data_IF_759341222244
#
_entry.id   IF_759341222244
#
_cell.length_a   1.000
_cell.length_b   1.000
_cell.length_c   1.000
_cell.angle_alpha   90.00
_cell.angle_beta   90.00
_cell.angle_gamma   90.00
#
_symmetry.space_group_name_H-M   'P 1'
#
loop_
_entity.id
_entity.type
_entity.pdbx_description
1 polymer ?
#
# COMPACT_ATOMS: atom_id res chain seq x y z
N UNK A 1 8.63 -17.39 7.74
CA UNK A 1 9.39 -16.00 7.02
C UNK A 1 10.64 -16.12 7.14
N UNK A 2 11.29 -15.14 6.53
CA UNK A 2 12.90 -14.78 6.14
C UNK A 2 13.28 -14.12 6.94
N UNK A 3 14.41 -14.46 7.92
CA UNK A 3 15.32 -13.22 9.00
C UNK A 3 15.27 -12.17 8.33
N UNK A 4 15.46 -11.40 9.03
CA UNK A 4 15.56 -9.93 8.30
C UNK A 4 17.40 -10.10 7.84
N UNK A 5 17.53 -8.79 6.42
CA UNK A 5 19.37 -8.91 6.32
C UNK A 5 20.17 -8.45 7.53
N UNK A 6 21.16 -9.13 7.63
CA UNK A 6 22.38 -8.28 8.63
C UNK A 6 23.09 -7.23 8.66
N UNK A 7 22.43 -6.61 7.54
CA UNK A 7 22.86 -5.57 6.87
C UNK A 7 21.54 -3.88 7.72
N UNK A 8 20.59 -4.85 7.86
CA UNK A 8 19.46 -3.82 8.87
C UNK A 8 19.94 -3.85 10.15
N UNK A 9 20.51 -2.40 10.54
CA UNK A 9 20.85 -1.92 11.77
C UNK A 9 19.44 -1.50 12.57
N UNK A 10 18.56 -2.33 13.10
CA UNK A 10 17.02 -1.53 13.96
C UNK A 10 17.46 0.00 14.66
N UNK A 11 18.69 0.45 14.59
CA UNK A 11 18.87 1.80 15.11
C UNK A 11 18.98 2.62 14.34
N UNK A 12 18.71 2.49 13.13
CA UNK A 12 18.38 3.63 12.34
C UNK A 12 16.74 4.22 12.06
N UNK A 13 15.91 3.06 12.78
CA UNK A 13 14.67 3.48 12.15
C UNK A 13 13.74 3.93 13.90
N UNK A 14 14.76 3.99 14.66
CA UNK A 14 14.04 4.61 16.59
C UNK A 14 13.48 5.62 16.32
N UNK A 15 13.85 6.59 15.74
CA UNK A 15 14.09 8.27 16.05
C UNK A 15 12.78 9.18 14.61
N UNK A 16 12.29 8.08 13.91
CA UNK A 16 11.51 8.55 13.07
C UNK A 16 9.85 9.12 13.75
N UNK A 17 9.92 10.40 13.85
CA UNK A 17 8.90 10.87 14.27
C UNK A 17 7.95 12.05 12.75
N UNK A 18 7.35 11.00 12.37
CA UNK A 18 6.34 11.21 11.32
C UNK A 18 5.58 12.16 11.71
N UNK A 19 5.26 12.28 12.56
CA UNK A 19 4.35 13.44 13.54
C UNK A 19 4.98 14.77 13.15
N UNK A 20 6.35 15.27 13.38
CA UNK A 20 7.57 16.38 13.31
C UNK A 20 6.90 17.26 11.30
N UNK A 21 6.34 16.28 10.88
CA UNK A 21 5.73 16.97 9.48
C UNK A 21 4.42 17.01 9.08
N UNK A 22 3.45 17.91 10.00
CA UNK A 22 1.80 17.32 10.19
C UNK A 22 1.63 18.23 8.78
N UNK A 23 0.50 18.21 8.48
CA UNK A 23 -0.20 18.84 7.21
C UNK A 23 -0.07 19.06 5.81
N UNK A 24 -0.04 19.72 4.55
CA UNK A 24 0.04 19.56 3.17
C UNK A 24 0.84 21.24 3.05
N UNK A 25 1.37 20.52 1.73
CA UNK A 25 2.07 21.35 1.19
C UNK A 25 1.45 21.58 0.16
N UNK A 26 1.60 22.97 -0.74
CA UNK A 26 0.41 23.39 -1.61
C UNK A 26 2.14 22.81 -2.92
N UNK A 27 1.94 22.15 -4.03
CA UNK A 27 2.71 22.82 -5.10
C UNK A 27 1.90 23.69 -6.27
N UNK A 28 2.42 24.75 -6.59
CA UNK A 28 1.59 25.49 -7.54
C UNK A 28 1.98 25.48 -8.78
N UNK A 29 0.52 25.79 -9.67
CA UNK A 29 1.00 25.14 -10.85
C UNK A 29 2.22 25.71 -11.84
N UNK A 30 2.96 24.89 -12.66
CA UNK A 30 3.90 25.02 -13.47
C UNK A 30 4.16 24.09 -14.55
N UNK A 31 5.03 24.05 -15.41
CA UNK A 31 5.68 22.98 -16.58
C UNK A 31 6.82 22.20 -15.52
N UNK A 32 6.80 21.36 -14.84
CA UNK A 32 7.48 20.46 -14.76
C UNK A 32 8.55 19.24 -15.43
N UNK A 33 9.51 19.14 -15.86
CA UNK A 33 10.31 17.98 -16.32
C UNK A 33 10.06 16.65 -15.77
N UNK A 34 9.32 15.85 -16.58
CA UNK A 34 9.08 14.69 -15.82
C UNK A 34 9.89 13.43 -16.31
N UNK A 35 10.70 12.30 -15.74
CA UNK A 35 11.62 11.45 -16.26
C UNK A 35 12.70 12.10 -16.15
N UNK A 36 13.68 11.11 -16.51
CA UNK A 36 15.38 10.61 -16.19
C UNK A 36 15.74 11.33 -17.47
N UNK A 37 16.79 12.25 -18.09
CA UNK A 37 17.61 12.72 -18.64
C UNK A 37 18.67 11.60 -20.14
N UNK A 38 18.38 11.55 -20.74
CA UNK A 38 19.17 10.77 -21.50
C UNK A 38 20.93 10.68 -21.18
N UNK A 39 21.82 11.81 -20.20
CA UNK A 39 22.47 11.36 -20.00
C UNK A 39 22.67 11.00 -18.80
N UNK A 40 22.01 10.30 -18.32
CA UNK A 40 22.00 9.10 -16.62
C UNK A 40 22.57 8.20 -16.82
N UNK A 41 23.79 7.95 -16.84
CA UNK A 41 24.32 6.69 -16.56
C UNK A 41 23.63 5.18 -16.24
N UNK A 42 22.40 5.55 -15.99
CA UNK A 42 21.75 4.33 -15.58
C UNK A 42 20.14 5.15 -15.42
N UNK A 43 18.85 4.50 -16.45
CA UNK A 43 17.55 4.90 -16.52
C UNK A 43 17.11 3.32 -16.42
N UNK A 44 15.77 3.41 -15.33
CA UNK A 44 14.74 2.00 -15.68
C UNK A 44 13.79 2.74 -17.10
N UNK A 45 13.16 2.02 -17.38
CA UNK A 45 12.27 1.89 -18.45
C UNK A 45 11.24 2.30 -18.22
N UNK A 46 10.36 2.95 -17.08
CA UNK A 46 9.41 3.22 -16.88
C UNK A 46 9.85 4.64 -16.38
N UNK A 47 11.05 4.80 -16.37
CA UNK A 47 11.27 6.54 -16.28
C UNK A 47 11.90 7.52 -17.31
N UNK A 48 11.94 6.53 -18.49
CA UNK A 48 12.43 7.35 -19.81
C UNK A 48 10.89 7.87 -20.59
N UNK A 49 11.36 9.14 -21.19
CA UNK A 49 12.74 9.92 -20.77
C UNK A 49 11.79 11.41 -20.25
N UNK A 50 12.88 12.28 -19.94
CA UNK A 50 12.58 13.53 -19.53
C UNK A 50 11.19 14.42 -20.12
N UNK A 51 10.50 14.70 -20.41
CA UNK A 51 9.69 15.66 -21.00
C UNK A 51 8.97 16.73 -19.79
N UNK A 52 8.10 17.68 -20.74
CA UNK A 52 7.40 18.75 -19.93
C UNK A 52 5.81 18.47 -19.66
N UNK A 53 5.83 17.98 -18.45
CA UNK A 53 4.24 18.40 -17.51
C UNK A 53 3.75 19.58 -17.23
N UNK A 54 2.34 19.91 -17.91
CA UNK A 54 1.83 20.93 -16.96
C UNK A 54 0.81 20.41 -16.12
N UNK A 55 1.54 21.03 -14.94
CA UNK A 55 1.11 20.35 -13.68
C UNK A 55 0.22 21.42 -12.99
N UNK A 56 -1.43 21.71 -12.67
CA UNK A 56 -2.09 22.63 -11.81
C UNK A 56 -1.82 22.53 -10.71
N UNK A 57 -1.92 23.54 -9.90
CA UNK A 57 -1.55 23.87 -8.63
C UNK A 57 -2.09 21.92 -7.59
N UNK A 58 -1.82 21.80 -6.88
CA UNK A 58 -2.27 20.88 -5.55
C UNK A 58 -1.68 20.37 -4.08
N UNK A 59 -2.49 20.02 -3.74
CA UNK A 59 -1.68 19.89 -2.55
C UNK A 59 -1.67 18.23 -2.11
N UNK A 60 -0.60 18.02 -1.31
CA UNK A 60 -0.13 16.85 -1.16
C UNK A 60 0.74 16.37 0.74
N UNK A 61 0.12 15.68 1.10
CA UNK A 61 0.58 15.42 2.48
C UNK A 61 2.43 15.66 2.56
N UNK A 62 2.65 16.04 3.51
CA UNK A 62 4.19 16.54 3.98
C UNK A 62 4.82 15.06 4.04
N UNK A 63 3.91 14.02 5.40
CA UNK A 63 4.69 12.74 5.14
C UNK A 63 3.83 11.72 4.38
N UNK A 64 4.58 10.51 4.38
CA UNK A 64 3.67 9.61 4.18
C UNK A 64 2.57 9.29 5.62
N UNK A 65 1.48 8.90 5.02
CA UNK A 65 0.35 8.17 5.58
C UNK A 65 0.95 7.03 6.76
N UNK A 66 0.56 7.27 8.39
CA UNK A 66 1.24 7.01 8.85
C UNK A 66 0.85 4.94 9.67
N UNK A 67 1.29 4.47 10.09
CA UNK A 67 0.60 3.15 10.80
C UNK A 67 -0.75 4.30 12.11
N UNK A 68 -0.43 5.12 12.80
CA UNK A 68 -1.45 5.19 13.45
C UNK A 68 -2.57 5.94 12.77
N UNK A 69 -2.55 6.43 11.68
CA UNK A 69 -3.36 7.31 10.98
C UNK A 69 -3.98 5.92 9.87
N UNK A 70 -3.44 4.77 9.58
CA UNK A 70 -4.07 4.12 8.66
C UNK A 70 -5.06 3.26 9.86
N UNK A 71 -4.51 3.20 11.21
CA UNK A 71 -5.16 2.42 12.45
C UNK A 71 -6.64 2.70 12.77
N UNK A 72 -6.82 4.61 13.11
CA UNK A 72 -7.81 5.19 12.79
C UNK A 72 -8.95 4.43 11.85
N UNK A 73 -8.23 4.33 11.19
CA UNK A 73 -9.30 4.03 9.78
C UNK A 73 -9.68 2.08 9.76
N UNK A 74 -8.85 1.67 10.61
CA UNK A 74 -9.60 0.40 11.13
C UNK A 74 -10.43 -0.40 12.07
N UNK A 75 -9.78 1.07 13.28
CA UNK A 75 -10.54 0.83 14.04
C UNK A 75 -11.98 1.79 14.08
N UNK A 76 -12.03 2.67 13.66
CA UNK A 76 -13.78 3.25 12.86
C UNK A 76 -14.31 2.10 12.05
N UNK A 77 -13.61 0.92 11.60
CA UNK A 77 -14.63 -0.34 10.88
C UNK A 77 -14.25 0.12 9.71
N UNK A 78 -13.37 0.79 8.36
CA UNK A 78 -13.38 1.13 7.71
C UNK A 78 -13.30 -0.24 6.14
N UNK A 79 -12.65 -0.77 7.09
CA UNK A 79 -12.69 -2.47 6.53
C UNK A 79 -14.03 -2.87 5.65
N UNK A 80 -15.06 -2.75 6.61
CA UNK A 80 -16.82 -3.00 6.90
C UNK A 80 -17.40 -1.98 6.47
N UNK A 81 -17.00 -1.09 5.73
CA UNK A 81 -17.67 0.30 5.20
C UNK A 81 -17.47 0.51 3.65
N UNK A 82 -18.71 -0.31 3.28
CA UNK A 82 -18.79 -0.37 1.61
C UNK A 82 -18.50 0.97 0.86
N UNK A 83 -19.20 1.91 1.36
CA UNK A 83 -18.74 3.52 1.05
C UNK A 83 -17.18 3.79 0.28
N UNK A 84 -16.41 2.97 1.17
CA UNK A 84 -15.16 3.21 0.46
C UNK A 84 -14.19 2.83 -0.35
N UNK A 85 -14.86 1.37 -0.17
CA UNK A 85 -14.03 0.70 -1.62
C UNK A 85 -14.62 0.68 -2.87
N UNK A 86 -13.90 0.75 -3.87
CA UNK A 86 -14.14 -0.01 -5.64
C UNK A 86 -14.66 -1.31 -5.55
N UNK A 87 -15.65 -1.32 -6.68
CA UNK A 87 -16.12 -2.64 -6.55
C UNK A 87 -15.00 -3.88 -6.51
N UNK A 88 -14.05 -3.22 -7.25
CA UNK A 88 -12.85 -4.29 -7.42
C UNK A 88 -12.57 -4.24 -5.79
N UNK A 89 -12.13 -3.18 -5.37
CA UNK A 89 -11.59 -3.20 -3.94
C UNK A 89 -12.60 -4.52 -2.73
N UNK A 90 -13.63 -4.24 -2.77
CA UNK A 90 -14.61 -4.62 -2.63
C UNK A 90 -14.86 -6.29 -2.44
N UNK A 91 -14.63 -6.55 -3.78
CA UNK A 91 -14.23 -8.26 -3.82
C UNK A 91 -12.70 -8.59 -3.56
N UNK A 92 -11.83 -7.78 -3.58
CA UNK A 92 -10.28 -8.63 -3.66
C UNK A 92 -10.43 -8.64 -1.78
N UNK A 93 -11.68 -7.41 -0.91
CA UNK A 93 -11.55 -7.75 0.69
C UNK A 93 -12.71 -8.88 0.69
N UNK A 94 -13.35 -9.16 0.40
CA UNK A 94 -14.45 -10.28 0.00
C UNK A 94 -13.37 -12.00 -0.28
N UNK A 95 -12.74 -11.62 -0.77
CA UNK A 95 -11.62 -12.60 -1.32
C UNK A 95 -10.31 -12.87 -0.41
N UNK A 96 -10.47 -12.15 0.95
CA UNK A 96 -9.48 -12.41 1.93
C UNK A 96 -8.01 -11.97 1.41
N UNK A 97 -8.04 -11.19 0.77
CA UNK A 97 -7.14 -10.54 0.10
C UNK A 97 -6.19 -10.99 -0.82
N UNK A 98 -6.67 -12.26 -1.28
CA UNK A 98 -5.84 -13.33 -2.66
C UNK A 98 -5.93 -12.37 -3.39
N UNK A 99 -4.90 -12.01 -4.67
CA UNK A 99 -4.67 -11.79 -5.40
C UNK A 99 -5.78 -12.61 -6.31
N UNK A 100 -6.75 -12.13 -6.92
CA UNK A 100 -7.36 -12.70 -8.44
C UNK A 100 -6.05 -13.28 -9.05
N UNK A 101 -5.83 -14.48 -8.81
CA UNK A 101 -5.12 -14.86 -9.84
C UNK A 101 -6.34 -15.09 -11.08
N UNK A 102 -5.71 -14.58 -12.15
CA UNK A 102 -6.64 -14.50 -13.06
C UNK A 102 -6.75 -16.39 -13.30
N UNK A 103 -8.75 -16.62 -14.04
CA UNK A 103 -9.15 -18.36 -13.80
C UNK A 103 -7.75 -18.66 -14.60
N UNK A 104 -7.31 -17.98 -15.65
CA UNK A 104 -6.12 -19.01 -16.65
C UNK A 104 -4.97 -19.66 -15.54
N UNK A 105 -4.39 -18.63 -15.00
CA UNK A 105 -3.40 -18.98 -13.79
C UNK A 105 -3.58 -20.44 -12.78
N UNK A 106 -4.63 -20.20 -12.55
CA UNK A 106 -5.56 -21.12 -11.73
C UNK A 106 -5.88 -22.56 -12.87
N UNK A 107 -5.98 -22.29 -14.08
CA UNK A 107 -5.83 -23.20 -15.00
C UNK A 107 -4.56 -24.14 -15.28
N UNK A 108 -3.49 -23.21 -15.47
CA UNK A 108 -2.51 -23.62 -16.01
C UNK A 108 -1.52 -24.38 -14.87
N UNK A 109 -2.06 -24.16 -13.31
CA UNK A 109 -1.46 -24.97 -12.05
C UNK A 109 -1.94 -26.17 -12.05
N UNK A 110 -3.44 -25.74 -12.30
CA UNK A 110 -4.20 -27.18 -12.36
C UNK A 110 -3.75 -28.22 -13.23
N UNK A 111 -3.61 -27.91 -14.33
CA UNK A 111 -2.73 -28.98 -15.34
C UNK A 111 -1.10 -29.07 -15.22
N UNK A 112 -0.39 -28.88 -14.43
CA UNK A 112 1.26 -28.70 -14.38
C UNK A 112 1.82 -29.58 -13.59
N UNK A 113 0.32 -29.53 -12.53
CA UNK A 113 0.71 -30.32 -10.76
C UNK A 113 -0.05 -31.64 -10.65
N UNK A 114 -1.13 -31.67 -11.26
CA UNK A 114 -1.93 -32.75 -11.17
C UNK A 114 -2.41 -33.44 -9.86
N UNK A 115 -2.31 -32.47 -8.62
CA UNK A 115 -2.87 -31.99 -7.41
C UNK A 115 -3.99 -31.19 -7.66
N UNK A 116 -5.21 -31.35 -6.96
CA UNK A 116 -6.37 -30.62 -6.75
C UNK A 116 -5.53 -29.53 -5.39
N UNK A 117 -5.08 -28.14 -6.05
CA UNK A 117 -4.59 -26.94 -5.08
C UNK A 117 -5.94 -27.19 -4.72
N UNK A 118 -6.15 -27.39 -2.98
CA UNK A 118 -7.27 -26.91 -2.60
C UNK A 118 -6.94 -25.17 -2.51
N UNK A 119 -7.34 -24.56 -3.03
CA UNK A 119 -7.98 -22.71 -3.46
C UNK A 119 -8.22 -22.66 -1.85
N UNK A 120 -7.34 -21.99 -0.91
CA UNK A 120 -7.53 -22.48 0.54
C UNK A 120 -8.86 -21.71 0.47
N UNK A 121 -9.25 -23.12 1.12
CA UNK A 121 -10.67 -22.58 1.51
C UNK A 121 -10.90 -21.45 2.68
N UNK A 122 -11.75 -20.65 2.19
CA UNK A 122 -12.53 -19.49 2.66
C UNK A 122 -11.01 -19.00 3.14
N UNK A 123 -10.17 -17.89 2.82
CA UNK A 123 -9.45 -16.76 3.23
C UNK A 123 -10.51 -15.91 3.98
N UNK A 124 -10.53 -15.65 5.64
CA UNK A 124 -11.52 -15.02 6.60
C UNK A 124 -11.11 -14.08 5.55
N UNK A 125 -12.49 -13.30 5.24
CA UNK A 125 -12.65 -11.57 4.79
C UNK A 125 -11.23 -10.83 5.67
N UNK A 126 -10.83 -9.92 5.08
CA UNK A 126 -10.08 -9.00 5.60
C UNK A 126 -10.54 -8.30 6.49
N UNK A 127 -10.10 -7.52 7.74
CA UNK A 127 -10.70 -6.11 8.31
C UNK A 127 -9.82 -5.37 9.12
N UNK A 128 -8.75 -5.74 9.02
CA UNK A 128 -7.21 -5.06 8.84
C UNK A 128 -6.09 -5.36 7.88
N UNK A 129 -4.98 -4.73 7.81
CA UNK A 129 -3.78 -5.31 6.76
C UNK A 129 -3.29 -6.45 6.97
N UNK A 130 -2.75 -7.55 5.99
CA UNK A 130 -2.68 -8.57 6.45
C UNK A 130 -1.55 -9.21 7.44
N UNK A 131 -0.45 -7.85 7.39
CA UNK A 131 0.71 -7.92 8.28
C UNK A 131 0.01 -7.52 9.92
N UNK A 132 -0.66 -7.34 10.20
CA UNK A 132 -1.48 -6.66 11.65
C UNK A 132 -1.88 -7.33 12.33
N UNK A 133 -2.29 -7.80 13.64
CA UNK A 133 -2.59 -8.44 14.20
C UNK A 133 -3.20 -7.78 15.70
N UNK A 134 -4.33 -7.56 16.29
CA UNK A 134 -4.45 -7.30 16.97
C UNK A 134 -3.93 -8.16 18.27
N UNK A 135 -3.62 -7.15 19.82
CA UNK A 135 -3.64 -7.72 20.62
C UNK A 135 -4.18 -7.70 21.66
N UNK A 136 -5.10 -8.67 22.84
CA UNK A 136 -5.43 -8.91 23.74
C UNK A 136 -5.57 -7.38 24.57
N UNK A 137 -4.67 -6.47 24.87
CA UNK A 137 -4.52 -5.70 25.68
C UNK A 137 -4.87 -4.26 25.04
N UNK A 138 -5.46 -4.15 23.46
CA UNK A 138 -6.04 -2.98 22.63
C UNK A 138 -4.61 -2.55 21.75
N UNK A 139 -3.20 -3.21 21.91
CA UNK A 139 -2.53 -2.81 20.93
C UNK A 139 -2.59 -3.40 19.95
N UNK A 140 -1.78 -3.11 18.81
CA UNK A 140 -1.12 -3.81 17.45
C UNK A 140 -0.03 -4.34 17.58
N UNK A 141 0.11 -5.38 16.90
CA UNK A 141 1.52 -5.61 16.39
C UNK A 141 1.65 -5.99 15.04
N UNK A 142 2.85 -5.71 14.81
CA UNK A 142 2.86 -5.76 12.94
C UNK A 142 4.11 -7.16 12.94
N UNK A 143 3.86 -8.05 11.43
CA UNK A 143 4.96 -8.84 11.01
C UNK A 143 6.11 -8.05 10.58
N UNK A 144 7.40 -8.46 11.14
CA UNK A 144 8.27 -7.82 10.51
C UNK A 144 9.50 -9.01 9.62
N UNK A 145 9.35 -9.70 9.03
CA UNK A 145 10.16 -11.06 8.09
C UNK A 145 9.70 -11.74 8.98
N UNK A 146 10.58 -12.52 9.80
CA UNK A 146 9.55 -13.88 10.81
C UNK A 146 9.22 -13.12 12.18
N UNK A 147 9.25 -12.22 12.65
CA UNK A 147 8.80 -12.12 13.93
C UNK A 147 7.43 -10.84 13.89
N UNK A 148 7.16 -10.52 15.17
CA UNK A 148 6.04 -10.12 15.64
C UNK A 148 6.51 -8.18 16.16
N UNK A 149 5.86 -7.76 16.36
CA UNK A 149 6.95 -6.08 17.09
C UNK A 149 5.39 -5.56 17.28
N UNK A 150 5.60 -4.73 18.41
CA UNK A 150 4.52 -3.63 18.42
C UNK A 150 4.52 -2.49 17.47
N UNK A 151 3.43 -1.90 16.98
CA UNK A 151 3.24 -1.31 15.98
C UNK A 151 3.22 0.11 16.28
N UNK A 152 4.12 0.37 15.63
CA UNK A 152 4.76 1.98 15.75
C UNK A 152 3.60 2.55 15.54
N UNK A 153 2.88 3.70 15.51
CA UNK A 153 2.16 4.40 14.85
C UNK A 153 2.79 5.51 14.56
N UNK A 154 4.21 6.29 14.82
CA UNK A 154 4.63 6.87 14.00
C UNK A 154 5.47 6.67 12.32
N UNK A 155 5.57 5.76 12.55
CA UNK A 155 6.40 5.10 11.17
C UNK A 155 5.13 4.54 9.78
N UNK A 156 5.86 4.94 8.57
CA UNK A 156 4.93 5.14 7.68
C UNK A 156 4.08 3.89 7.28
N UNK A 157 3.17 3.32 7.09
CA UNK A 157 2.41 2.59 6.87
C UNK A 157 2.77 1.65 5.08
N UNK A 158 3.04 0.22 5.59
CA UNK A 158 3.62 -0.31 4.51
C UNK A 158 2.99 -1.60 4.30
N UNK A 159 2.96 -2.35 3.14
CA UNK A 159 2.70 -3.41 2.86
C UNK A 159 0.87 -3.36 2.88
N UNK A 160 0.35 -2.27 2.42
CA UNK A 160 -0.88 -2.28 2.61
C UNK A 160 -1.45 -2.11 0.92
N UNK A 161 -2.56 -2.70 0.54
CA UNK A 161 -2.82 -3.01 -1.20
C UNK A 161 -2.90 -2.12 -1.87
N UNK A 162 -3.33 -1.75 -3.07
CA UNK A 162 -3.50 -0.55 -3.99
C UNK A 162 -5.28 0.02 -3.23
N UNK A 163 -5.94 -1.34 -3.25
CA UNK A 163 -7.62 -0.98 -2.61
C UNK A 163 -7.88 -0.43 -1.79
N UNK A 164 -6.85 -0.88 -0.59
CA UNK A 164 -6.58 -0.48 0.95
C UNK A 164 -6.19 1.30 0.92
N UNK A 165 -5.36 1.55 0.26
CA UNK A 165 -4.87 2.80 0.49
C UNK A 165 -6.10 3.29 -0.26
N UNK A 166 -6.55 3.25 -1.51
CA UNK A 166 -7.85 3.65 -2.19
C UNK A 166 -8.69 4.09 -0.96
N UNK A 167 -9.22 2.80 -0.22
CA UNK A 167 -10.31 3.24 0.76
C UNK A 167 -10.06 3.99 1.75
N UNK A 168 -8.71 3.84 2.69
CA UNK A 168 -8.27 5.07 3.56
C UNK A 168 -8.26 6.62 3.02
N UNK A 169 -7.78 6.60 2.20
CA UNK A 169 -7.90 8.18 1.00
C UNK A 169 -9.38 8.51 1.14
N UNK A 170 -10.45 7.91 0.49
CA UNK A 170 -11.59 8.23 0.77
C UNK A 170 -12.08 8.52 1.84
N UNK A 171 -11.98 7.66 2.88
CA UNK A 171 -12.63 7.81 4.18
C UNK A 171 -11.65 8.97 4.59
N UNK A 172 -10.30 9.09 4.43
CA UNK A 172 -9.39 10.61 5.10
C UNK A 172 -10.56 11.88 4.18
N UNK A 173 -11.21 11.77 3.31
CA UNK A 173 -11.21 12.90 2.81
C UNK A 173 -10.39 13.23 1.41
N UNK A 174 -9.50 12.40 1.44
CA UNK A 174 -7.83 12.55 0.37
C UNK A 174 -8.61 11.70 -1.13
N UNK A 175 -7.75 11.99 -1.79
CA UNK A 175 -7.17 11.53 -2.77
C UNK A 175 -5.74 10.56 -3.35
N UNK A 176 -5.36 9.52 -3.71
CA UNK A 176 -4.27 8.96 -4.01
C UNK A 176 -4.04 9.92 -5.23
N UNK A 177 -2.47 9.90 -5.35
CA UNK A 177 -1.62 10.83 -6.36
C UNK A 177 -1.81 9.40 -7.66
N UNK A 178 -2.12 10.51 -8.98
CA UNK A 178 -2.87 9.33 -9.80
C UNK A 178 -1.71 9.97 -11.00
N UNK A 179 -0.23 9.30 -11.20
CA UNK A 179 0.83 9.61 -12.26
C UNK A 179 -0.72 9.89 -13.54
N UNK A 180 0.07 10.23 -14.56
CA UNK A 180 -1.02 11.02 -15.75
C UNK A 180 -0.30 9.90 -16.76
N UNK A 181 0.57 9.12 -16.82
CA UNK A 181 0.39 8.20 -17.62
C UNK A 181 -0.17 6.60 -17.65
N UNK A 182 -1.85 6.67 -16.78
CA UNK A 182 -2.49 6.28 -16.93
C UNK A 182 -2.42 4.87 -16.85
N UNK A 183 -1.80 4.35 -16.24
CA UNK A 183 -1.10 2.87 -16.26
C UNK A 183 -0.60 2.59 -14.56
N UNK A 184 -1.77 2.83 -13.80
CA UNK A 184 -1.72 2.06 -12.31
C UNK A 184 -3.00 1.73 -12.16
N UNK A 185 -4.06 1.40 -13.07
CA UNK A 185 -5.03 -0.21 -12.75
C UNK A 185 -4.29 -1.59 -13.01
N UNK A 186 -4.22 -2.62 -11.83
CA UNK A 186 -3.87 -3.77 -11.79
C UNK A 186 -5.26 -4.31 -13.23
N UNK A 187 -4.45 -4.63 -13.85
CA UNK A 187 -5.40 -5.48 -15.18
C UNK A 187 -5.75 -6.98 -14.25
#
# INVERSE_FOLDING_TARGET
GYPPPTFLNAALCADIDSRACPGDVEISDGNYTLGAHKDFPFVFDNEKWAHQEEIPTFRIARAPVTNGEFLEFVEEGGYRQRQYWSDDGWQWLESGGAPQLEKSFAKFFHKTLNEPMEVAAFAERLDHPVYWQPLDNGHWQRRVYDRYELLNEDLPVVHVSWYEAEAWSRWAGRRLLRSRTGALRPS
#
